data_IF_080085508748
#
_entry.id   IF_080085508748
#
_cell.length_a   1.000
_cell.length_b   1.000
_cell.length_c   1.000
_cell.angle_alpha   90.00
_cell.angle_beta   90.00
_cell.angle_gamma   90.00
#
_symmetry.space_group_name_H-M   'P 1'
#
loop_
_entity.id
_entity.type
_entity.pdbx_description
1 polymer ?
#
# COMPACT_ATOMS: atom_id res chain seq x y z
N UNK A 1 -0.30 4.15 17.54
CA UNK A 1 -1.08 3.08 17.38
C UNK A 1 -2.35 2.91 18.66
N UNK A 2 -2.07 2.84 20.30
CA UNK A 2 -2.49 2.37 20.85
C UNK A 2 -3.27 3.76 22.23
N UNK A 3 -2.35 4.89 21.99
CA UNK A 3 -2.48 6.36 22.98
C UNK A 3 -2.70 7.39 22.53
N UNK A 4 -3.97 7.91 22.34
CA UNK A 4 -3.85 8.94 21.84
C UNK A 4 -2.71 10.16 21.64
N UNK A 5 -2.22 10.27 23.38
CA UNK A 5 -1.36 10.96 23.30
C UNK A 5 -0.22 10.90 22.61
N UNK A 6 0.27 9.73 22.51
CA UNK A 6 1.31 9.65 21.58
C UNK A 6 1.35 9.87 20.35
N UNK A 7 0.14 9.53 19.86
CA UNK A 7 -0.33 9.83 18.56
C UNK A 7 -0.45 11.43 18.47
N UNK A 8 -0.62 11.56 19.04
CA UNK A 8 -0.61 13.52 18.85
C UNK A 8 0.46 13.99 18.98
N UNK A 9 1.79 13.68 19.91
CA UNK A 9 3.04 13.77 19.79
C UNK A 9 3.59 13.25 18.07
N UNK A 10 3.39 12.33 17.59
CA UNK A 10 3.58 11.75 16.91
C UNK A 10 3.38 12.82 15.39
N UNK A 11 2.28 13.13 15.63
CA UNK A 11 1.60 14.07 14.42
C UNK A 11 1.87 15.60 14.19
N UNK A 12 2.46 15.81 15.70
CA UNK A 12 3.09 16.89 15.92
C UNK A 12 4.72 16.63 15.14
N UNK A 13 5.37 15.77 15.58
CA UNK A 13 6.51 16.01 15.22
C UNK A 13 6.93 15.35 13.26
N UNK A 14 6.10 14.92 13.09
CA UNK A 14 5.79 14.18 11.13
C UNK A 14 3.88 14.70 10.92
N UNK A 15 4.20 15.75 10.18
CA UNK A 15 2.63 16.18 9.45
C UNK A 15 2.27 15.05 8.52
N UNK A 16 0.91 14.78 8.48
CA UNK A 16 0.56 13.89 7.50
C UNK A 16 1.21 14.62 6.23
N UNK A 17 1.18 15.89 5.99
CA UNK A 17 1.21 16.19 4.82
C UNK A 17 2.71 16.03 4.35
N UNK A 18 3.94 15.99 4.93
CA UNK A 18 5.48 15.89 4.69
C UNK A 18 5.48 14.10 3.97
N UNK A 19 4.50 13.33 4.94
CA UNK A 19 4.50 11.54 4.88
C UNK A 19 3.62 11.72 3.33
N UNK A 20 2.84 12.34 3.59
CA UNK A 20 2.31 11.87 1.80
C UNK A 20 2.95 12.53 0.67
N UNK A 21 3.79 13.87 1.06
CA UNK A 21 4.92 14.11 -0.05
C UNK A 21 6.06 12.81 -0.06
N UNK A 22 6.95 12.51 0.68
CA UNK A 22 7.71 11.32 0.91
C UNK A 22 6.82 10.31 -0.19
N UNK A 23 5.70 9.59 0.59
CA UNK A 23 5.37 8.62 -0.16
C UNK A 23 5.17 8.57 -1.50
N UNK A 24 4.57 9.87 -2.20
CA UNK A 24 4.58 10.31 -3.35
C UNK A 24 5.59 11.19 -4.10
N UNK A 25 6.90 11.00 -3.57
CA UNK A 25 7.86 11.48 -4.08
C UNK A 25 8.48 10.87 -5.11
N UNK A 26 8.96 10.73 -6.12
CA UNK A 26 8.88 10.04 -7.56
C UNK A 26 10.89 9.02 -7.31
N UNK A 27 11.97 10.19 -6.46
CA UNK A 27 13.39 9.77 -6.15
C UNK A 27 13.02 9.26 -5.11
N UNK A 28 12.33 9.07 -4.67
CA UNK A 28 12.36 8.28 -3.16
C UNK A 28 12.05 6.36 -3.50
N UNK A 29 12.93 5.81 -3.14
CA UNK A 29 12.92 4.43 -3.13
C UNK A 29 11.86 3.66 -2.55
N UNK A 30 10.90 2.82 -2.84
CA UNK A 30 9.51 2.00 -2.30
C UNK A 30 9.95 1.34 -0.99
N UNK A 31 11.23 0.91 -0.81
CA UNK A 31 12.05 0.11 0.12
C UNK A 31 12.02 1.63 1.67
N UNK A 32 12.63 2.53 1.06
CA UNK A 32 12.58 3.46 2.23
C UNK A 32 10.98 4.38 2.73
N UNK A 33 10.16 4.07 1.50
CA UNK A 33 8.63 4.61 1.77
C UNK A 33 8.69 3.43 3.14
N UNK A 34 8.41 2.39 2.40
CA UNK A 34 7.54 1.61 3.99
C UNK A 34 7.67 1.65 5.52
N UNK A 35 8.80 2.20 5.94
CA UNK A 35 8.46 2.87 7.11
C UNK A 35 7.44 4.11 7.44
N UNK A 36 7.33 5.31 6.35
CA UNK A 36 6.41 6.46 6.77
C UNK A 36 5.44 5.35 6.45
N UNK A 37 5.01 4.59 5.38
CA UNK A 37 3.75 4.06 4.93
C UNK A 37 3.01 3.40 6.00
N UNK A 38 3.96 2.66 6.86
CA UNK A 38 3.57 2.03 8.38
C UNK A 38 3.53 2.95 9.29
N UNK A 39 3.96 3.83 9.52
CA UNK A 39 3.80 5.11 10.29
C UNK A 39 2.60 5.81 10.32
N UNK A 40 1.94 5.91 8.91
CA UNK A 40 0.97 6.67 8.63
C UNK A 40 -0.44 5.93 8.62
N UNK A 41 -0.30 4.56 8.94
CA UNK A 41 -1.37 3.25 9.02
C UNK A 41 -1.21 3.27 10.59
N UNK A 42 -0.35 4.02 11.73
CA UNK A 42 -0.37 3.25 13.30
C UNK A 42 -0.85 4.78 13.60
N UNK A 43 -0.56 6.33 13.21
CA UNK A 43 -0.92 7.24 13.39
C UNK A 43 -1.94 7.86 12.96
N UNK A 44 -2.53 7.88 11.99
CA UNK A 44 -3.39 8.50 11.16
C UNK A 44 -4.72 7.66 10.75
N UNK A 45 -4.11 6.80 9.80
CA UNK A 45 -5.40 5.73 9.60
C UNK A 45 -5.25 4.60 10.14
N UNK A 46 -6.02 4.42 11.44
CA UNK A 46 -6.08 3.06 11.40
C UNK A 46 -7.74 3.11 12.48
N UNK A 47 -8.35 1.79 12.50
CA UNK A 47 -9.95 1.81 13.60
C UNK A 47 -9.59 2.51 14.78
N UNK A 48 -10.03 3.70 14.94
CA UNK A 48 -10.29 3.90 16.11
C UNK A 48 -11.69 4.04 16.91
N UNK A 49 -12.33 3.51 17.61
CA UNK A 49 -13.63 3.60 18.34
C UNK A 49 -14.25 4.96 18.31
N UNK A 50 -13.51 6.28 18.03
CA UNK A 50 -13.93 7.48 18.07
C UNK A 50 -13.22 7.91 16.53
N UNK A 51 -14.82 7.66 15.87
CA UNK A 51 -14.03 8.50 14.06
C UNK A 51 -14.42 10.14 13.99
N UNK A 52 -14.99 10.56 15.18
CA UNK A 52 -14.99 12.29 15.01
C UNK A 52 -14.11 12.88 15.48
N UNK A 53 -12.15 12.38 15.93
CA UNK A 53 -11.56 13.34 16.13
C UNK A 53 -9.94 12.89 16.01
N UNK A 54 -10.21 12.18 14.59
CA UNK A 54 -9.13 12.09 13.81
C UNK A 54 -9.06 13.53 12.70
N UNK A 55 -8.44 14.48 12.90
CA UNK A 55 -8.04 16.10 11.85
C UNK A 55 -8.36 15.05 10.53
N UNK A 56 -8.74 14.02 9.97
CA UNK A 56 -8.60 13.54 9.02
C UNK A 56 -10.03 13.74 7.57
N UNK A 57 -10.26 14.69 8.25
CA UNK A 57 -12.36 14.93 7.87
C UNK A 57 -12.70 14.26 6.43
N UNK A 58 -11.30 14.51 5.61
CA UNK A 58 -11.56 14.44 3.94
C UNK A 58 -10.53 13.60 3.63
N UNK A 59 -9.85 12.71 4.14
CA UNK A 59 -8.72 11.85 3.49
C UNK A 59 -9.57 10.63 2.63
N UNK A 60 -10.94 10.26 2.58
CA UNK A 60 -11.47 9.92 1.59
C UNK A 60 -11.22 10.33 0.62
N UNK A 61 -11.19 11.71 0.12
CA UNK A 61 -11.00 12.67 -1.60
C UNK A 61 -9.51 13.43 -1.42
N UNK A 62 -8.82 12.92 -0.52
CA UNK A 62 -7.54 13.80 -0.16
C UNK A 62 -6.75 13.31 -1.30
N UNK A 63 -6.57 14.22 -2.41
CA UNK A 63 -5.82 14.40 -3.59
C UNK A 63 -4.45 13.61 -3.44
N UNK A 64 -3.47 13.90 -2.95
CA UNK A 64 -2.40 12.90 -2.83
C UNK A 64 -2.65 11.64 -2.16
N UNK A 65 -3.80 11.23 -1.72
CA UNK A 65 -3.72 9.70 -1.07
C UNK A 65 -4.18 9.09 -2.58
N UNK A 66 -4.78 9.60 -3.81
CA UNK A 66 -5.43 9.17 -4.74
C UNK A 66 -4.21 8.99 -5.77
N UNK A 67 -3.26 9.96 -5.81
CA UNK A 67 -2.09 9.75 -6.58
C UNK A 67 -1.25 8.79 -6.00
N UNK A 68 -1.36 8.43 -4.94
CA UNK A 68 -0.55 7.58 -4.34
C UNK A 68 -1.02 5.96 -4.25
N UNK A 69 -2.54 6.18 -4.34
CA UNK A 69 -3.07 4.73 -4.89
C UNK A 69 -2.72 4.86 -6.70
N UNK A 70 -2.67 5.62 -7.27
CA UNK A 70 -2.56 5.48 -8.78
C UNK A 70 -1.31 4.92 -8.81
N UNK A 71 -0.55 5.92 -8.02
CA UNK A 71 1.17 5.07 -8.35
C UNK A 71 1.44 3.80 -7.92
N UNK A 72 0.47 3.65 -7.10
CA UNK A 72 0.37 2.05 -6.01
C UNK A 72 0.03 0.86 -7.64
N UNK A 73 -1.26 1.27 -8.28
CA UNK A 73 -1.56 0.51 -9.52
C UNK A 73 -0.18 -0.11 -10.11
N UNK A 74 0.57 1.55 -10.92
CA UNK A 74 1.98 1.30 -11.63
C UNK A 74 3.09 0.53 -10.95
N UNK A 75 3.17 0.51 -9.74
CA UNK A 75 4.10 -0.61 -8.60
C UNK A 75 3.69 -1.53 -8.99
N UNK A 76 1.75 -2.36 -8.44
CA UNK A 76 1.65 -3.85 -8.67
C UNK A 76 1.76 -4.06 -9.71
N UNK A 77 1.35 -3.59 -11.21
CA UNK A 77 1.50 -3.69 -12.45
C UNK A 77 3.45 -4.28 -12.93
N UNK A 78 4.14 -3.29 -12.48
CA UNK A 78 5.81 -3.33 -12.58
C UNK A 78 6.02 -4.48 -12.11
N UNK A 79 5.57 -5.17 -10.93
CA UNK A 79 6.05 -5.60 -10.08
C UNK A 79 5.46 -7.34 -10.50
N UNK A 80 4.27 -7.17 -11.03
CA UNK A 80 3.36 -8.45 -11.68
C UNK A 80 4.42 -9.08 -12.92
N UNK A 81 4.74 -7.88 -13.91
CA UNK A 81 5.68 -8.21 -15.00
C UNK A 81 6.86 -8.92 -14.70
N UNK A 82 7.58 -8.17 -13.43
CA UNK A 82 9.17 -8.68 -13.01
C UNK A 82 9.05 -9.88 -12.05
N UNK A 83 8.08 -10.47 -11.22
CA UNK A 83 8.11 -11.62 -11.36
C UNK A 83 7.19 -12.52 -12.16
N UNK A 84 6.33 -12.33 -12.82
CA UNK A 84 6.17 -13.03 -13.88
C UNK A 84 7.59 -13.38 -14.50
N UNK A 85 8.49 -12.46 -15.01
CA UNK A 85 9.46 -13.01 -15.71
C UNK A 85 11.03 -13.54 -14.84
N UNK A 86 10.92 -12.86 -13.73
CA UNK A 86 12.01 -13.69 -12.58
C UNK A 86 11.41 -14.82 -11.74
N UNK A 87 10.50 -15.66 -11.56
CA UNK A 87 9.60 -16.46 -11.19
C UNK A 87 10.67 -17.12 -9.56
N UNK A 88 11.53 -17.85 -10.29
CA UNK A 88 12.32 -18.89 -9.49
C UNK A 88 13.36 -18.07 -8.03
N UNK A 89 13.66 -16.63 -9.31
CA UNK A 89 14.11 -16.02 -7.99
C UNK A 89 13.65 -15.32 -7.05
N UNK A 90 11.81 -14.92 -7.23
CA UNK A 90 11.23 -14.18 -6.26
C UNK A 90 10.93 -15.25 -5.26
N UNK A 91 10.97 -16.32 -5.18
CA UNK A 91 10.77 -17.33 -4.34
C UNK A 91 11.68 -17.37 -3.18
N UNK A 92 13.32 -16.93 -3.77
CA UNK A 92 14.66 -16.81 -3.03
C UNK A 92 14.23 -15.91 -2.34
N UNK A 93 14.09 -14.15 -3.25
CA UNK A 93 13.69 -12.99 -2.46
C UNK A 93 12.86 -13.03 -1.37
N UNK A 94 11.59 -13.96 -1.27
CA UNK A 94 10.74 -14.12 -0.21
C UNK A 94 10.77 -14.82 0.95
N UNK A 95 12.06 -15.13 1.02
CA UNK A 95 12.87 -15.93 2.14
C UNK A 95 13.31 -15.05 2.87
N UNK A 96 14.13 -13.71 2.40
CA UNK A 96 14.81 -13.13 3.15
C UNK A 96 14.54 -11.49 2.95
N UNK A 97 14.57 -10.67 3.98
CA UNK A 97 14.56 -9.26 3.98
C UNK A 97 15.04 -8.67 3.24
N UNK A 98 14.85 -7.21 2.94
CA UNK A 98 15.64 -6.61 2.04
C UNK A 98 16.47 -5.77 3.08
N UNK A 99 17.51 -5.24 2.75
CA UNK A 99 18.44 -4.47 4.10
C UNK A 99 17.65 -3.38 4.02
N UNK A 100 17.28 -2.79 5.26
CA UNK A 100 16.34 -1.90 5.69
C UNK A 100 16.77 -0.02 5.08
N UNK A 101 17.97 -0.14 4.32
CA UNK A 101 18.46 0.96 3.79
C UNK A 101 19.32 0.95 2.10
N UNK A 102 18.90 0.03 2.04
CA UNK A 102 18.98 -0.91 0.55
C UNK A 102 18.48 0.71 -0.59
N UNK A 103 19.11 1.22 -1.06
CA UNK A 103 18.88 1.54 -1.83
C UNK A 103 19.44 0.64 -3.68
N UNK A 104 18.07 1.04 -4.34
CA UNK A 104 18.48 -0.04 -5.56
C UNK A 104 19.00 0.87 -6.50
N UNK A 105 19.77 0.57 -6.72
CA UNK A 105 20.55 1.31 -7.93
C UNK A 105 19.95 1.17 -9.56
N UNK A 106 19.55 2.16 -10.42
CA UNK A 106 18.91 1.80 -11.53
C UNK A 106 19.19 0.68 -12.31
N UNK A 107 20.34 0.31 -12.32
CA UNK A 107 21.40 -0.92 -12.93
C UNK A 107 20.59 -2.27 -12.10
N UNK A 108 20.60 -1.92 -10.81
CA UNK A 108 20.06 -2.90 -9.62
C UNK A 108 18.49 -3.71 -9.96
N UNK A 109 18.23 -4.18 -11.02
CA UNK A 109 16.61 -4.64 -11.04
C UNK A 109 16.28 -5.60 -9.95
N UNK A 110 17.76 -6.58 -9.62
CA UNK A 110 17.53 -6.94 -8.47
C UNK A 110 16.76 -6.47 -7.04
N UNK A 111 17.71 -5.94 -6.41
CA UNK A 111 17.66 -4.78 -5.62
C UNK A 111 15.85 -4.04 -5.56
N UNK A 112 15.57 -3.42 -6.52
CA UNK A 112 14.76 -2.79 -6.64
C UNK A 112 13.38 -3.81 -6.97
N UNK A 113 13.17 -4.90 -7.01
CA UNK A 113 12.25 -5.86 -7.72
C UNK A 113 12.24 -6.62 -5.83
N UNK A 114 13.18 -6.47 -5.37
CA UNK A 114 13.22 -7.18 -3.54
C UNK A 114 12.58 -5.98 -3.04
N UNK A 115 13.03 -4.75 -3.20
CA UNK A 115 12.61 -4.08 -2.18
C UNK A 115 11.05 -3.38 -2.86
N UNK A 116 10.60 -3.52 -4.03
CA UNK A 116 9.10 -3.47 -4.42
C UNK A 116 8.24 -4.61 -3.70
N UNK A 117 8.80 -5.46 -3.48
CA UNK A 117 7.70 -6.86 -3.26
C UNK A 117 7.80 -6.07 -1.77
N UNK A 118 8.65 -5.92 -0.78
CA UNK A 118 8.68 -5.86 0.40
C UNK A 118 7.43 -4.90 0.89
N UNK A 119 7.62 -3.65 0.49
CA UNK A 119 7.04 -2.66 0.27
C UNK A 119 5.68 -2.57 -0.30
N UNK A 120 5.10 -3.63 -1.59
CA UNK A 120 3.66 -4.02 -1.44
C UNK A 120 3.62 -4.61 -0.07
N UNK A 121 3.95 -6.13 -0.45
CA UNK A 121 3.07 -7.30 1.18
C UNK A 121 2.67 -6.55 2.35
N UNK A 122 4.45 -5.64 3.08
CA UNK A 122 4.41 -5.12 4.26
C UNK A 122 3.98 -3.87 4.52
N UNK A 123 3.93 -2.81 3.36
CA UNK A 123 3.30 -1.17 3.45
C UNK A 123 2.10 -1.21 2.98
N UNK A 124 2.12 -1.29 1.61
CA UNK A 124 0.86 -1.45 0.42
C UNK A 124 -0.33 -1.48 1.19
N UNK A 125 -0.16 -3.34 1.02
CA UNK A 125 -1.23 -4.30 1.49
C UNK A 125 -2.43 -4.21 2.83
N UNK A 126 -1.45 -3.68 3.98
CA UNK A 126 -2.49 -3.09 4.60
C UNK A 126 -2.47 -2.34 4.78
N UNK A 127 -2.18 -1.10 4.41
CA UNK A 127 -2.96 0.47 3.77
C UNK A 127 -3.92 0.37 3.29
N UNK A 128 -3.63 -0.58 2.44
CA UNK A 128 -5.60 -1.03 1.20
C UNK A 128 -6.31 -1.34 1.84
N UNK A 129 -6.07 -2.51 2.69
CA UNK A 129 -6.97 -3.02 4.01
C UNK A 129 -7.44 -2.13 4.49
N UNK A 130 -7.01 -1.10 5.51
CA UNK A 130 -7.54 -0.80 6.19
C UNK A 130 -8.24 0.78 5.35
N UNK A 131 -7.69 1.80 4.71
CA UNK A 131 -8.25 2.30 3.53
C UNK A 131 -9.50 2.16 2.93
N UNK A 132 -9.82 1.25 2.05
CA UNK A 132 -10.99 0.47 1.60
C UNK A 132 -12.06 0.28 2.78
N UNK A 133 -11.60 -0.40 4.68
CA UNK A 133 -12.57 -0.93 4.66
C UNK A 133 -13.13 0.69 5.90
N UNK A 134 -12.42 1.30 5.95
CA UNK A 134 -12.60 2.78 6.92
C UNK A 134 -13.31 3.65 6.13
N UNK A 135 -12.22 4.36 5.19
CA UNK A 135 -12.30 5.89 4.49
C UNK A 135 -12.84 5.71 2.79
N UNK A 136 -12.56 4.98 2.09
CA UNK A 136 -13.52 4.66 0.39
C UNK A 136 -14.89 4.53 1.27
N UNK A 137 -15.19 5.96 0.51
CA UNK A 137 -16.64 6.46 0.06
C UNK A 137 -16.85 7.43 -0.83
N UNK A 138 -17.04 6.58 -2.48
CA UNK A 138 -16.78 6.82 -3.99
C UNK A 138 -17.47 7.99 -3.62
N UNK A 139 -17.60 9.29 -4.56
CA UNK A 139 -18.56 10.02 -5.41
C UNK A 139 -18.53 10.16 -6.64
N UNK A 140 -19.68 9.36 -7.67
CA UNK A 140 -19.08 9.14 -9.09
C UNK A 140 -19.03 10.35 -9.44
N UNK A 141 -19.96 11.84 -9.23
CA UNK A 141 -20.25 12.85 -9.14
C UNK A 141 -18.71 14.22 -9.97
N UNK A 142 -18.36 14.20 -7.97
CA UNK A 142 -17.48 15.25 -7.81
C UNK A 142 -16.14 14.27 -8.04
N UNK A 143 -16.15 13.18 -8.13
CA UNK A 143 -14.52 12.38 -8.05
C UNK A 143 -14.28 10.83 -8.82
N UNK A 144 -14.94 11.41 -9.97
CA UNK A 144 -15.25 10.22 -10.71
C UNK A 144 -13.81 9.43 -11.04
N UNK A 145 -12.68 9.64 -11.15
CA UNK A 145 -11.05 9.38 -11.04
C UNK A 145 -11.02 8.23 -9.98
N UNK A 146 -11.82 8.29 -9.16
CA UNK A 146 -11.20 7.43 -7.79
C UNK A 146 -11.87 6.42 -8.16
N UNK A 147 -12.87 5.74 -8.79
CA UNK A 147 -13.40 4.94 -8.94
C UNK A 147 -13.03 3.99 -10.11
N UNK A 148 -12.12 4.80 -10.80
CA UNK A 148 -11.47 4.26 -12.16
C UNK A 148 -10.04 3.60 -11.37
N UNK A 149 -9.70 4.33 -10.34
CA UNK A 149 -8.39 4.17 -9.93
C UNK A 149 -8.76 3.32 -9.10
N UNK A 150 -9.66 2.89 -8.13
CA UNK A 150 -10.05 1.39 -7.24
C UNK A 150 -10.47 0.30 -8.82
N UNK A 151 -10.97 0.26 -9.53
CA UNK A 151 -11.16 -0.49 -10.24
C UNK A 151 -9.83 -1.32 -10.84
N UNK A 152 -8.97 -0.46 -11.58
CA UNK A 152 -7.35 -0.80 -11.70
C UNK A 152 -6.94 -1.29 -10.48
N UNK A 153 -6.95 -0.33 -9.68
CA UNK A 153 -6.00 -1.22 -8.26
C UNK A 153 -6.87 -2.69 -8.23
N UNK A 154 -7.99 -3.08 -8.11
CA UNK A 154 -8.58 -4.24 -8.03
C UNK A 154 -8.45 -5.52 -8.58
N UNK A 155 -7.98 -4.82 -9.69
CA UNK A 155 -7.26 -6.01 -11.27
C UNK A 155 -6.15 -6.44 -11.09
N UNK A 156 -5.43 -5.53 -11.06
CA UNK A 156 -3.94 -5.26 -10.44
C UNK A 156 -3.32 -6.32 -9.08
N UNK A 157 -4.09 -6.04 -8.40
CA UNK A 157 -4.33 -6.80 -7.10
C UNK A 157 -4.57 -7.89 -7.30
N UNK A 158 -5.56 -8.28 -7.69
CA UNK A 158 -5.95 -9.62 -8.15
C UNK A 158 -5.30 -10.61 -8.74
N UNK A 159 -4.81 -10.41 -9.97
CA UNK A 159 -3.73 -10.83 -10.76
C UNK A 159 -2.41 -10.95 -10.24
N UNK A 160 -2.09 -9.93 -9.63
CA UNK A 160 -0.09 -10.27 -8.68
C UNK A 160 -0.69 -11.27 -7.43
N UNK A 161 -1.66 -11.08 -6.78
CA UNK A 161 -1.92 -11.68 -5.68
C UNK A 161 -2.33 -13.20 -6.26
N UNK A 162 -2.79 -13.56 -7.07
CA UNK A 162 -2.60 -15.15 -7.50
C UNK A 162 -0.89 -15.32 -7.93
N UNK A 163 -0.75 -14.52 -8.52
CA UNK A 163 0.55 -14.85 -8.74
C UNK A 163 1.77 -15.07 -7.60
N UNK A 164 1.72 -14.53 -6.38
CA UNK A 164 2.53 -14.05 -5.50
C UNK A 164 2.04 -15.42 -4.78
N UNK A 165 0.84 -15.69 -4.21
CA UNK A 165 0.34 -16.45 -2.92
C UNK A 165 1.42 -17.65 -3.27
N UNK A 166 1.26 -18.43 -4.37
CA UNK A 166 2.30 -19.92 -3.99
C UNK A 166 3.44 -19.43 -3.70
N UNK A 167 4.05 -18.71 -3.70
CA UNK A 167 5.72 -18.32 -3.68
C UNK A 167 5.55 -17.57 -1.74
N UNK A 168 4.80 -17.26 -1.23
CA UNK A 168 4.66 -16.87 0.21
C UNK A 168 5.12 -18.20 1.14
N UNK A 169 6.18 -17.77 1.89
CA UNK A 169 6.28 -18.69 2.73
C UNK A 169 6.03 -17.72 3.98
N UNK A 170 5.52 -16.72 4.16
CA UNK A 170 5.45 -15.86 5.83
C UNK A 170 3.89 -15.88 6.09
N UNK A 171 3.30 -16.76 7.12
CA UNK A 171 2.07 -16.26 7.53
C UNK A 171 1.28 -14.98 7.11
N UNK A 172 2.43 -13.95 7.99
CA UNK A 172 1.69 -12.51 7.56
C UNK A 172 1.78 -11.89 6.20
N UNK A 173 2.27 -12.65 5.43
CA UNK A 173 2.06 -11.77 3.77
C UNK A 173 1.22 -12.16 3.54
N UNK A 174 0.56 -13.84 3.61
CA UNK A 174 -0.61 -14.17 3.43
C UNK A 174 -1.62 -13.90 3.78
N UNK A 175 -1.56 -13.41 4.85
CA UNK A 175 -2.54 -12.38 5.98
C UNK A 175 -2.99 -10.99 5.27
N UNK A 176 -1.98 -10.46 4.92
CA UNK A 176 -2.04 -9.03 4.20
C UNK A 176 -2.72 -9.37 3.06
N UNK A 177 -2.14 -10.40 2.09
CA UNK A 177 -3.06 -11.03 0.53
C UNK A 177 -4.41 -10.81 1.16
N UNK A 178 -4.39 -11.40 1.94
CA UNK A 178 -6.16 -11.90 1.59
C UNK A 178 -6.70 -11.08 2.22
N UNK A 179 -6.54 -10.05 3.47
CA UNK A 179 -7.47 -8.85 3.72
C UNK A 179 -7.37 -7.75 3.24
N UNK A 180 -6.56 -7.50 2.51
CA UNK A 180 -6.63 -6.32 1.14
C UNK A 180 -7.40 -6.94 -0.04
N UNK A 181 -7.12 -7.75 -0.32
CA UNK A 181 -7.86 -8.52 -1.85
C UNK A 181 -9.65 -8.25 -0.87
N UNK A 182 -9.95 -8.56 0.04
CA UNK A 182 -11.02 -9.10 0.65
C UNK A 182 -11.13 -6.98 0.72
N UNK A 183 -10.60 -6.51 1.21
CA UNK A 183 -11.13 -5.27 1.24
C UNK A 183 -11.39 -4.74 0.08
N UNK A 184 -10.31 -4.19 -1.11
CA UNK A 184 -10.77 -3.86 -2.12
C UNK A 184 -11.43 -4.23 -3.19
N UNK A 185 -11.28 -5.78 -3.92
CA UNK A 185 -12.62 -6.78 -4.22
C UNK A 185 -13.59 -6.22 -4.26
N UNK A 186 -14.16 -6.31 -2.95
CA UNK A 186 -15.87 -6.00 -2.43
C UNK A 186 -16.27 -4.83 -2.86
N UNK A 187 -15.14 -3.67 -2.59
CA UNK A 187 -15.79 -2.05 -2.83
C UNK A 187 -15.48 -2.26 -4.63
N UNK A 188 -14.95 -3.00 -5.76
CA UNK A 188 -14.76 -2.94 -6.85
C UNK A 188 -15.97 -3.52 -7.34
N UNK A 189 -16.28 -3.04 -8.97
CA UNK A 189 -17.25 -4.52 -9.62
C UNK A 189 -16.46 -4.99 -10.21
N UNK A 190 -15.33 -5.71 -10.22
CA UNK A 190 -14.26 -6.64 -10.26
C UNK A 190 -15.11 -8.08 -10.06
N UNK A 191 -14.92 -9.37 -11.10
CA UNK A 191 -15.83 -10.58 -11.16
C UNK A 191 -15.09 -11.10 -10.04
N UNK A 192 -15.86 -11.40 -8.86
CA UNK A 192 -15.64 -12.36 -8.11
C UNK A 192 -15.75 -14.15 -8.09
N UNK A 193 -14.74 -13.95 -9.04
CA UNK A 193 -14.21 -15.53 -9.75
C UNK A 193 -13.69 -16.36 -8.73
#
# INVERSE_FOLDING_TARGET
GENKFIDSLCQTILPFEELLWILNHPDIDNNLKTPFLKFTLGVYVKPTPDENESGLSDIQHHKKIWDFLSTTVQTVNELFDSVTRYRERTTSLLKTYPDKSAIADSSDTRGMVHGNLYYVLEGVLPFLHVFYMLYYMPDKTLFPSEITITENLAKGLVTFCELISPMLVKPFHMKNVVSSLTSVVSTSSVSKT
#
